data_IF_461311229017
#
_entry.id   IF_461311229017
#
_cell.length_a   1.000
_cell.length_b   1.000
_cell.length_c   1.000
_cell.angle_alpha   90.00
_cell.angle_beta   90.00
_cell.angle_gamma   90.00
#
_symmetry.space_group_name_H-M   'P 1'
#
loop_
_entity.id
_entity.type
_entity.pdbx_description
1 polymer ?
#
# COMPACT_ATOMS: atom_id res chain seq x y z
N UNK A 1 29.82 11.32 -1.09
CA UNK A 1 30.06 10.34 0.06
C UNK A 1 29.44 9.33 -0.29
N UNK A 2 29.86 7.90 -1.06
CA UNK A 2 29.32 6.90 -1.32
C UNK A 2 29.04 5.26 -0.34
N UNK A 3 27.83 6.22 0.71
CA UNK A 3 27.53 4.66 1.90
C UNK A 3 27.04 3.62 1.18
N UNK A 4 26.37 3.71 0.16
CA UNK A 4 26.20 2.45 -0.65
C UNK A 4 27.57 1.72 -1.31
N UNK A 5 28.60 2.03 -1.48
CA UNK A 5 29.80 2.00 -2.27
C UNK A 5 30.63 0.83 -0.91
N UNK A 6 31.07 2.21 0.03
CA UNK A 6 31.20 1.69 1.03
C UNK A 6 30.30 -0.23 1.87
N UNK A 7 29.24 0.02 1.75
CA UNK A 7 28.71 -1.24 2.25
C UNK A 7 28.66 -2.26 1.31
N UNK A 8 28.89 -2.15 0.20
CA UNK A 8 29.10 -3.11 -0.97
C UNK A 8 30.95 -3.74 -0.88
N UNK A 9 31.75 -2.64 -0.77
CA UNK A 9 33.12 -3.03 -0.39
C UNK A 9 33.04 -3.83 0.73
N UNK A 10 32.36 -3.53 1.53
CA UNK A 10 32.69 -4.00 3.15
C UNK A 10 32.10 -5.70 3.02
N UNK A 11 30.71 -5.80 2.16
CA UNK A 11 30.58 -7.40 1.80
C UNK A 11 31.59 -7.99 1.34
N UNK A 12 32.52 -7.43 -0.05
CA UNK A 12 33.66 -8.40 -0.45
C UNK A 12 34.54 -8.78 0.46
N UNK A 13 35.03 -8.28 1.68
CA UNK A 13 36.17 -8.18 2.18
C UNK A 13 36.24 -9.16 2.84
N UNK A 14 36.79 -10.36 2.58
CA UNK A 14 36.65 -12.15 3.34
C UNK A 14 38.18 -12.52 3.14
N UNK A 15 39.10 -11.23 2.93
CA UNK A 15 40.58 -12.08 2.56
C UNK A 15 41.98 -11.60 2.86
N UNK A 16 41.66 -10.59 3.24
CA UNK A 16 43.16 -9.31 3.54
C UNK A 16 42.89 -7.91 4.04
N UNK A 17 43.92 -7.91 5.78
CA UNK A 17 44.38 -7.62 5.90
C UNK A 17 43.44 -5.90 6.47
N UNK A 18 42.31 -6.07 6.74
CA UNK A 18 41.29 -5.46 6.89
C UNK A 18 40.58 -4.65 8.28
N UNK A 19 40.36 -3.74 7.78
CA UNK A 19 40.36 -2.99 9.06
C UNK A 19 39.32 -3.54 9.82
N UNK A 20 39.19 -3.33 11.56
CA UNK A 20 38.56 -4.41 12.63
C UNK A 20 36.87 -3.54 12.41
N UNK A 21 36.46 -4.81 12.80
CA UNK A 21 34.69 -4.59 12.71
C UNK A 21 33.92 -3.59 13.10
N UNK A 22 34.78 -3.04 14.38
CA UNK A 22 34.26 -1.75 14.98
C UNK A 22 34.47 -0.50 14.09
N UNK A 23 36.12 -0.60 13.82
CA UNK A 23 36.45 0.54 13.09
C UNK A 23 35.58 0.76 11.84
N UNK A 24 34.94 -0.56 10.84
CA UNK A 24 34.28 -0.21 9.76
C UNK A 24 32.78 0.33 10.26
N UNK A 25 32.00 -0.46 11.12
CA UNK A 25 30.84 -0.12 12.21
C UNK A 25 31.43 1.62 12.83
N UNK A 26 32.64 2.12 12.88
CA UNK A 26 32.62 3.38 13.51
C UNK A 26 32.63 4.30 11.90
N UNK A 27 32.86 4.03 11.13
CA UNK A 27 33.12 4.78 9.50
C UNK A 27 31.46 4.63 9.19
N UNK A 28 30.76 3.76 9.19
CA UNK A 28 29.31 3.36 8.56
C UNK A 28 28.64 4.36 9.02
N UNK A 29 28.54 4.29 11.05
CA UNK A 29 28.12 5.32 11.72
C UNK A 29 28.39 6.94 10.94
N UNK A 30 29.59 7.28 10.96
CA UNK A 30 29.99 8.33 10.60
C UNK A 30 29.33 8.98 9.29
N UNK A 31 29.06 8.19 8.46
CA UNK A 31 28.53 8.35 7.27
C UNK A 31 26.85 8.68 7.04
N UNK A 32 26.45 7.42 8.35
CA UNK A 32 25.15 7.88 8.26
C UNK A 32 24.59 9.35 8.51
N UNK A 33 25.93 9.71 9.99
CA UNK A 33 25.46 10.91 10.57
C UNK A 33 25.18 12.57 9.60
N UNK A 34 25.85 12.00 8.50
CA UNK A 34 25.80 12.86 7.02
C UNK A 34 24.41 12.89 6.18
N UNK A 35 23.97 12.04 6.66
CA UNK A 35 23.03 11.85 5.80
C UNK A 35 21.36 12.51 6.83
N UNK A 36 20.95 13.80 5.89
CA UNK A 36 20.04 14.58 6.51
C UNK A 36 18.53 13.94 5.99
N UNK A 37 17.88 13.44 5.52
CA UNK A 37 16.64 12.47 5.13
C UNK A 37 17.23 10.91 5.85
N UNK A 38 15.96 11.26 7.03
CA UNK A 38 15.77 10.25 8.32
C UNK A 38 14.99 8.56 7.15
N UNK A 39 14.38 8.66 6.70
CA UNK A 39 14.08 7.50 5.84
C UNK A 39 15.38 6.70 5.33
N UNK A 40 15.82 7.10 4.36
CA UNK A 40 17.45 6.91 3.47
C UNK A 40 18.35 6.55 5.08
N UNK A 41 18.63 7.62 5.49
CA UNK A 41 19.37 7.13 6.92
C UNK A 41 19.26 5.60 8.00
N UNK A 42 17.93 5.46 7.83
CA UNK A 42 17.69 3.95 8.44
C UNK A 42 17.19 2.90 7.04
N UNK A 43 17.16 3.48 6.13
CA UNK A 43 17.54 2.31 5.45
C UNK A 43 19.12 1.73 5.05
N UNK A 44 19.76 3.05 5.21
CA UNK A 44 21.36 2.53 5.43
C UNK A 44 21.72 1.98 6.75
N UNK A 45 21.04 2.50 7.61
CA UNK A 45 21.39 1.82 8.93
C UNK A 45 21.18 0.04 9.17
N UNK A 46 19.95 -0.74 7.99
CA UNK A 46 19.30 -1.60 8.31
C UNK A 46 20.22 -2.23 7.21
N UNK A 47 20.47 -1.44 5.79
CA UNK A 47 21.55 -2.66 5.22
C UNK A 47 23.12 -2.54 6.06
N UNK A 48 23.59 -1.49 6.87
CA UNK A 48 24.57 -1.53 7.46
C UNK A 48 25.00 -3.26 8.43
N UNK A 49 23.54 -3.47 9.10
CA UNK A 49 23.08 -4.20 10.26
C UNK A 49 23.36 -5.90 9.53
N UNK A 50 22.99 -6.03 7.94
CA UNK A 50 22.71 -6.88 7.34
C UNK A 50 24.57 -7.53 6.88
N UNK A 51 25.06 -6.29 6.59
CA UNK A 51 26.37 -6.54 6.24
C UNK A 51 27.47 -6.86 7.11
N UNK A 52 27.58 -6.50 8.19
CA UNK A 52 27.97 -6.46 9.65
C UNK A 52 27.32 -7.80 10.20
N UNK A 53 26.71 -8.02 10.25
CA UNK A 53 25.89 -9.02 11.03
C UNK A 53 25.61 -8.91 12.40
N UNK A 54 25.10 -7.61 12.64
CA UNK A 54 24.59 -6.63 14.04
C UNK A 54 23.24 -6.73 13.95
N UNK A 55 22.65 -6.57 15.26
CA UNK A 55 21.41 -6.15 15.33
C UNK A 55 21.49 -4.99 14.68
N UNK A 56 20.19 -4.52 14.32
CA UNK A 56 20.01 -3.27 14.12
C UNK A 56 19.53 -2.11 15.13
N UNK A 57 19.13 -2.61 16.47
CA UNK A 57 19.05 -1.94 17.15
C UNK A 57 20.66 -1.50 17.98
N UNK A 58 21.72 -2.28 17.61
CA UNK A 58 23.26 -1.85 18.29
C UNK A 58 23.59 -0.78 17.59
N UNK A 59 23.72 -0.87 15.82
CA UNK A 59 24.23 0.12 14.99
C UNK A 59 23.14 1.28 15.32
N UNK A 60 21.83 1.06 15.23
CA UNK A 60 21.58 2.71 16.01
C UNK A 60 21.45 2.93 17.59
N UNK A 61 21.95 2.19 18.36
CA UNK A 61 22.28 2.08 19.91
C UNK A 61 23.64 3.66 19.43
N UNK A 62 24.96 2.74 18.57
CA UNK A 62 26.07 3.41 18.35
C UNK A 62 25.98 4.67 17.15
N UNK A 63 25.03 5.08 16.78
CA UNK A 63 24.20 5.99 16.01
C UNK A 63 23.93 6.87 16.58
N UNK A 64 23.07 7.06 17.96
CA UNK A 64 22.28 7.89 18.20
C UNK A 64 23.54 8.54 19.61
N UNK A 65 24.51 7.61 19.88
CA UNK A 65 25.69 8.21 20.94
C UNK A 65 26.26 9.02 20.46
N UNK A 66 26.50 9.60 19.09
CA UNK A 66 27.07 10.97 18.59
C UNK A 66 26.23 11.90 18.19
N UNK A 67 24.66 11.73 19.00
CA UNK A 67 23.70 12.63 19.23
C UNK A 67 23.85 13.74 20.30
N UNK A 68 24.69 13.43 21.28
CA UNK A 68 24.85 13.66 22.87
C UNK A 68 26.30 14.32 23.16
N UNK A 69 26.94 14.55 22.11
CA UNK A 69 28.20 15.05 22.52
C UNK A 69 29.34 15.91 21.63
N UNK A 70 29.47 16.68 20.99
CA UNK A 70 30.01 17.59 20.86
C UNK A 70 29.19 19.48 20.46
N UNK A 71 29.70 19.90 22.08
CA UNK A 71 29.52 21.27 22.20
C UNK A 71 30.63 21.77 21.08
N UNK A 72 30.19 22.62 19.97
CA UNK A 72 30.97 23.50 19.67
C UNK A 72 31.38 24.81 20.35
N UNK A 73 32.00 24.98 21.48
CA UNK A 73 32.33 26.37 22.43
C UNK A 73 32.96 27.53 21.16
N UNK A 74 32.24 28.74 21.51
CA UNK A 74 32.76 29.54 20.84
C UNK A 74 31.78 30.64 20.09
N UNK A 75 31.06 31.45 20.37
CA UNK A 75 30.69 32.81 20.05
C UNK A 75 31.58 33.84 20.91
N UNK A 76 31.79 35.41 19.91
CA UNK A 76 31.53 35.61 19.22
C UNK A 76 32.52 36.67 18.40
N UNK A 77 31.99 37.58 17.80
CA UNK A 77 31.05 38.45 17.09
C UNK A 77 31.07 39.29 15.99
N UNK A 78 29.72 40.23 15.46
CA UNK A 78 29.73 41.03 14.44
C UNK A 78 28.82 40.59 13.03
N UNK A 79 27.87 41.29 12.81
CA UNK A 79 27.13 42.46 13.45
C UNK A 79 25.75 42.29 12.34
N UNK A 80 24.61 43.03 13.42
CA UNK A 80 23.58 43.80 12.29
C UNK A 80 23.15 43.41 11.20
N UNK A 81 21.82 43.83 10.75
CA UNK A 81 20.65 44.62 11.91
C UNK A 81 19.30 44.36 11.33
N UNK A 82 18.38 44.54 11.77
CA UNK A 82 17.12 44.78 11.16
C UNK A 82 16.16 44.77 10.19
N UNK A 83 15.17 44.41 9.89
CA UNK A 83 13.96 44.95 9.72
C UNK A 83 12.66 44.40 9.11
N UNK A 84 11.94 43.60 10.36
CA UNK A 84 10.43 44.04 10.81
C UNK A 84 9.63 45.00 9.29
N UNK A 85 8.03 44.67 9.24
CA UNK A 85 7.44 45.25 8.78
C UNK A 85 6.64 44.34 7.58
N UNK A 86 5.39 43.44 8.60
CA UNK A 86 3.98 44.09 8.65
C UNK A 86 3.00 43.91 7.50
N UNK A 87 1.96 42.89 7.30
CA UNK A 87 0.28 43.18 6.86
C UNK A 87 0.10 43.09 5.60
N UNK A 88 -0.85 42.20 5.21
CA UNK A 88 -2.61 41.67 4.61
C UNK A 88 -2.94 42.89 3.85
N UNK A 89 -4.38 42.74 3.57
CA UNK A 89 -4.23 42.45 2.17
C UNK A 89 -5.54 43.31 1.07
N UNK A 90 -5.64 42.76 0.17
CA UNK A 90 -6.57 43.39 -0.93
C UNK A 90 -7.75 42.64 -1.23
N UNK A 91 -9.26 42.51 -1.89
CA UNK A 91 -9.96 41.93 -2.11
C UNK A 91 -10.37 42.85 -3.32
N UNK A 92 -10.77 42.18 -4.59
CA UNK A 92 -11.44 43.16 -5.88
C UNK A 92 -12.32 42.19 -6.46
N UNK A 93 -13.35 42.15 -6.49
CA UNK A 93 -14.54 41.83 -6.98
C UNK A 93 -14.94 42.26 -8.79
N UNK A 94 -15.58 40.93 -8.97
CA UNK A 94 -16.37 41.19 -10.63
C UNK A 94 -16.45 42.57 -11.65
N UNK A 95 -17.09 41.94 -12.57
CA UNK A 95 -18.54 41.34 -13.34
C UNK A 95 -18.16 41.04 -14.42
N UNK A 96 -18.25 39.54 -15.47
CA UNK A 96 -19.88 39.05 -15.84
C UNK A 96 -20.18 39.78 -17.31
N UNK A 97 -20.68 38.63 -17.61
CA UNK A 97 -21.55 38.03 -18.75
C UNK A 97 -21.23 38.46 -20.16
N UNK A 98 -22.11 37.75 -20.89
CA UNK A 98 -22.35 37.00 -22.40
C UNK A 98 -21.63 36.03 -23.30
N UNK A 99 -22.27 35.08 -22.74
CA UNK A 99 -23.74 34.00 -23.72
C UNK A 99 -22.92 34.13 -25.07
N UNK A 100 -23.42 32.60 -26.25
CA UNK A 100 -23.80 31.44 -25.82
C UNK A 100 -24.25 30.79 -26.67
N UNK A 101 -23.75 29.45 -26.64
CA UNK A 101 -24.04 28.14 -27.42
C UNK A 101 -24.86 28.29 -28.76
N UNK A 102 -24.26 27.66 -29.90
CA UNK A 102 -24.34 26.13 -29.92
C UNK A 102 -23.48 25.21 -31.28
N UNK A 103 -23.55 24.16 -30.67
CA UNK A 103 -23.05 22.74 -31.26
C UNK A 103 -22.50 22.39 -32.20
N UNK A 104 -21.50 21.82 -32.63
CA UNK A 104 -21.88 20.27 -33.60
C UNK A 104 -20.78 19.00 -32.80
N UNK A 105 -21.11 18.02 -33.05
CA UNK A 105 -19.93 16.76 -32.15
C UNK A 105 -19.05 16.68 -32.65
N UNK A 106 -18.19 16.10 -31.96
CA UNK A 106 -16.79 15.55 -32.12
C UNK A 106 -16.69 14.59 -31.17
N UNK A 107 -16.58 13.16 -31.35
CA UNK A 107 -16.73 11.98 -30.27
C UNK A 107 -14.88 12.08 -29.72
N UNK A 108 -14.85 12.86 -28.51
CA UNK A 108 -13.55 12.51 -28.13
C UNK A 108 -13.79 11.58 -26.73
N UNK A 109 -13.08 10.48 -26.78
CA UNK A 109 -13.07 9.33 -26.04
C UNK A 109 -12.94 9.98 -24.65
N UNK A 110 -13.64 10.60 -23.44
CA UNK A 110 -13.17 11.50 -22.12
C UNK A 110 -13.20 9.76 -21.58
N UNK A 111 -11.82 9.14 -21.13
CA UNK A 111 -11.35 9.13 -20.53
C UNK A 111 -11.51 9.13 -19.09
N UNK A 112 -12.68 8.95 -18.96
CA UNK A 112 -13.07 9.56 -16.66
C UNK A 112 -12.44 8.44 -16.65
N UNK A 113 -10.61 9.34 -16.50
CA UNK A 113 -10.11 8.74 -14.97
C UNK A 113 -11.05 8.82 -13.60
N UNK A 114 -11.60 7.68 -13.33
CA UNK A 114 -12.02 7.45 -12.32
C UNK A 114 -11.43 7.33 -11.43
N UNK A 115 -11.39 8.17 -10.70
CA UNK A 115 -10.46 8.12 -8.96
C UNK A 115 -10.59 7.05 -8.77
N UNK A 116 -9.36 6.41 -8.56
CA UNK A 116 -9.27 5.40 -7.73
C UNK A 116 -9.58 5.01 -6.47
N UNK A 117 -11.11 4.91 -6.73
CA UNK A 117 -11.76 4.78 -5.31
C UNK A 117 -11.13 3.42 -4.85
N UNK A 118 -11.08 3.90 -2.76
CA UNK A 118 -9.96 3.63 -2.35
C UNK A 118 -9.70 2.09 -2.26
N UNK A 119 -9.13 1.40 -2.41
CA UNK A 119 -8.86 -0.38 -3.11
C UNK A 119 -9.30 -1.15 -1.79
N UNK A 120 -10.31 -1.70 -1.54
CA UNK A 120 -9.81 -2.50 -0.13
C UNK A 120 -8.44 -3.45 -0.17
N UNK A 121 -7.69 -3.33 1.15
CA UNK A 121 -6.53 -3.93 0.70
C UNK A 121 -6.54 -4.96 0.97
N UNK A 122 -7.98 -5.96 1.32
CA UNK A 122 -7.93 -7.16 1.08
C UNK A 122 -8.13 -7.81 -0.07
N UNK A 123 -8.62 -6.60 -1.35
CA UNK A 123 -8.61 -6.96 -2.55
C UNK A 123 -7.32 -6.48 -3.28
N UNK A 124 -6.73 -5.57 -2.63
CA UNK A 124 -5.28 -5.58 -3.36
C UNK A 124 -4.48 -6.91 -3.13
N UNK A 125 -4.12 -7.16 -1.60
CA UNK A 125 -3.62 -8.40 -1.76
C UNK A 125 -3.80 -9.54 -2.20
N UNK A 126 -4.99 -9.88 -2.39
CA UNK A 126 -5.71 -10.84 -3.12
C UNK A 126 -5.46 -10.80 -4.71
N UNK A 127 -5.08 -9.56 -5.23
CA UNK A 127 -5.05 -9.79 -6.98
C UNK A 127 -3.53 -9.58 -7.01
N UNK A 128 -2.54 -8.92 -5.85
CA UNK A 128 -1.16 -9.49 -6.59
C UNK A 128 -0.67 -10.82 -6.36
N UNK A 129 -1.62 -11.44 -5.54
CA UNK A 129 -1.47 -12.82 -4.76
C UNK A 129 -1.65 -13.59 -6.56
N UNK A 130 -2.99 -13.06 -7.07
CA UNK A 130 -3.23 -14.31 -8.31
C UNK A 130 -2.57 -13.37 -9.38
N UNK A 131 -1.52 -12.49 -9.40
CA UNK A 131 -0.45 -11.89 -10.32
C UNK A 131 0.94 -13.06 -9.83
N UNK A 132 1.17 -13.57 -8.87
CA UNK A 132 2.34 -13.74 -8.62
C UNK A 132 2.48 -15.38 -7.79
N UNK A 133 1.11 -16.03 -7.07
CA UNK A 133 1.14 -17.25 -6.89
C UNK A 133 0.21 -18.42 -7.39
N UNK A 134 0.61 -19.12 -8.07
CA UNK A 134 -0.34 -20.30 -9.20
C UNK A 134 -0.94 -20.98 -7.74
N UNK A 135 -1.05 -21.13 -6.89
CA UNK A 135 -2.07 -21.42 -5.80
C UNK A 135 -3.55 -20.19 -5.71
N UNK A 136 -3.00 -19.19 -5.70
CA UNK A 136 -3.83 -18.15 -5.13
C UNK A 136 -5.20 -18.15 -6.27
N UNK A 137 -4.61 -17.57 -7.85
CA UNK A 137 -5.29 -18.05 -8.80
C UNK A 137 -5.90 -19.28 -8.91
N UNK A 138 -5.80 -20.18 -9.04
CA UNK A 138 -6.78 -21.55 -8.95
C UNK A 138 -7.56 -21.77 -8.42
N UNK A 139 -7.24 -20.80 -6.54
CA UNK A 139 -8.25 -20.55 -5.82
C UNK A 139 -9.11 -19.62 -6.35
N UNK A 140 -9.29 -18.37 -6.62
CA UNK A 140 -9.90 -17.60 -7.30
C UNK A 140 -10.72 -17.90 -8.39
N UNK A 141 -10.16 -18.72 -9.35
CA UNK A 141 -10.82 -19.29 -10.37
C UNK A 141 -11.73 -20.12 -10.24
N UNK A 142 -11.64 -20.87 -8.90
CA UNK A 142 -12.37 -21.75 -8.29
C UNK A 142 -13.80 -21.36 -7.56
N UNK A 143 -13.65 -20.24 -7.07
CA UNK A 143 -14.57 -19.68 -6.17
C UNK A 143 -15.43 -18.33 -7.10
N UNK A 144 -15.09 -17.92 -8.65
CA UNK A 144 -15.94 -17.49 -8.87
C UNK A 144 -15.04 -16.14 -9.73
N UNK A 145 -13.74 -16.22 -10.00
CA UNK A 145 -12.87 -15.63 -10.64
C UNK A 145 -13.16 -14.04 -10.72
N UNK A 146 -13.57 -13.16 -11.57
CA UNK A 146 -12.97 -11.76 -11.51
C UNK A 146 -14.09 -11.31 -10.43
N UNK A 147 -15.08 -12.22 -10.45
CA UNK A 147 -16.40 -11.55 -9.21
C UNK A 147 -15.83 -11.31 -8.05
N UNK A 148 -14.95 -12.43 -7.48
CA UNK A 148 -14.37 -12.53 -5.99
C UNK A 148 -13.20 -11.14 -5.60
N UNK A 149 -13.60 -9.38 -7.03
CA UNK A 149 -13.20 -8.44 -6.98
C UNK A 149 -14.52 -7.64 -6.63
N UNK A 150 -14.41 -6.40 -6.14
CA UNK A 150 -15.39 -5.44 -6.52
C UNK A 150 -14.86 -4.13 -7.49
N UNK A 151 -13.56 -4.09 -6.91
CA UNK A 151 -12.87 -3.28 -8.02
C UNK A 151 -12.96 -3.20 -9.37
N UNK A 152 -13.51 -2.40 -10.05
CA UNK A 152 -13.65 -3.03 -11.67
C UNK A 152 -12.21 -2.46 -12.33
N UNK A 153 -11.22 -1.72 -12.11
CA UNK A 153 -9.75 -1.76 -12.58
C UNK A 153 -8.90 -3.06 -11.98
N UNK A 154 -9.08 -3.41 -10.85
CA UNK A 154 -8.80 -4.69 -10.88
C UNK A 154 -9.19 -5.72 -11.26
N UNK A 155 -10.49 -6.23 -11.44
CA UNK A 155 -11.37 -7.19 -12.30
C UNK A 155 -11.04 -7.08 -13.70
N UNK A 156 -10.83 -6.14 -14.67
CA UNK A 156 -10.55 -5.82 -15.62
C UNK A 156 -8.89 -6.47 -16.24
N UNK A 157 -7.81 -6.39 -14.84
CA UNK A 157 -6.66 -6.06 -15.14
C UNK A 157 -6.15 -7.83 -14.31
N UNK A 158 -6.63 -8.57 -13.80
CA UNK A 158 -6.60 -9.74 -13.56
C UNK A 158 -7.34 -11.10 -14.60
N UNK A 159 -8.98 -10.39 -15.07
CA UNK A 159 -9.75 -11.06 -16.27
C UNK A 159 -8.73 -12.13 -17.16
N UNK A 160 -7.90 -11.72 -18.12
CA UNK A 160 -6.77 -12.06 -19.08
C UNK A 160 -6.18 -13.12 -18.37
N UNK A 161 -5.82 -13.44 -17.05
CA UNK A 161 -4.81 -14.49 -16.36
C UNK A 161 -5.84 -15.13 -15.68
N UNK A 162 -7.04 -15.27 -14.84
CA UNK A 162 -8.17 -15.87 -14.67
C UNK A 162 -8.58 -16.60 -16.00
N UNK A 163 -8.75 -16.31 -16.98
CA UNK A 163 -9.53 -16.98 -17.98
C UNK A 163 -8.62 -17.69 -18.92
N UNK A 164 -6.97 -17.17 -18.87
CA UNK A 164 -5.89 -18.22 -19.44
C UNK A 164 -5.64 -19.33 -18.26
N UNK A 165 -6.52 -19.24 -16.87
CA UNK A 165 -6.17 -20.15 -15.99
C UNK A 165 -4.19 -20.44 -15.22
N UNK A 166 -3.89 -19.20 -15.92
CA UNK A 166 -1.84 -19.01 -15.17
C UNK A 166 -2.33 -17.38 -14.62
N UNK A 167 -0.83 -17.53 -14.00
CA UNK A 167 0.08 -16.38 -13.88
C UNK A 167 0.70 -15.76 -14.99
N UNK A 168 0.58 -14.20 -15.16
CA UNK A 168 1.97 -13.91 -15.56
C UNK A 168 3.06 -14.62 -15.49
N UNK A 169 3.74 -14.63 -16.53
CA UNK A 169 5.38 -14.93 -16.60
C UNK A 169 5.94 -13.51 -16.10
N UNK A 170 7.25 -13.87 -15.71
CA UNK A 170 7.92 -12.76 -15.34
C UNK A 170 7.97 -11.72 -16.40
N UNK A 171 8.56 -11.83 -17.36
CA UNK A 171 8.91 -11.13 -18.53
C UNK A 171 7.41 -10.14 -18.94
N UNK A 172 6.36 -10.75 -18.82
CA UNK A 172 4.91 -10.45 -19.41
C UNK A 172 4.69 -9.34 -17.58
N UNK A 173 5.02 -9.62 -16.71
CA UNK A 173 4.79 -9.17 -15.40
C UNK A 173 5.75 -7.46 -15.03
N UNK A 174 6.70 -7.87 -15.71
CA UNK A 174 7.94 -6.66 -15.89
C UNK A 174 6.94 -5.73 -17.20
N UNK A 175 6.48 -6.21 -17.96
CA UNK A 175 6.17 -5.65 -18.97
C UNK A 175 4.44 -4.64 -18.60
N UNK A 176 4.04 -5.42 -17.82
CA UNK A 176 2.64 -5.17 -16.86
C UNK A 176 2.73 -3.91 -15.86
N UNK A 177 4.13 -4.15 -14.98
CA UNK A 177 4.27 -2.95 -14.19
C UNK A 177 5.03 -1.74 -14.83
N UNK A 178 5.50 -1.91 -16.22
CA UNK A 178 6.12 -0.30 -16.56
C UNK A 178 5.09 0.28 -17.55
N UNK A 179 3.90 -0.53 -17.85
CA UNK A 179 2.53 0.05 -18.48
C UNK A 179 1.54 0.56 -17.30
N UNK A 180 1.73 -0.27 -16.18
CA UNK A 180 0.10 0.24 -14.94
C UNK A 180 1.04 0.68 -14.29
N UNK A 181 0.47 1.85 -13.41
CA UNK A 181 0.81 2.50 -11.39
C UNK A 181 0.48 1.35 -10.89
N UNK A 182 -1.14 0.79 -11.44
CA UNK A 182 -1.55 0.16 -9.99
C UNK A 182 -0.88 -1.34 -10.01
N UNK A 183 -0.26 -2.19 -10.85
CA UNK A 183 0.40 -3.52 -11.03
C UNK A 183 1.69 -3.07 -10.11
N UNK A 184 2.29 -1.73 -10.74
CA UNK A 184 3.60 -1.52 -9.49
C UNK A 184 3.11 -1.21 -7.73
N UNK A 185 1.96 -0.29 -7.64
CA UNK A 185 1.28 -0.63 -6.19
C UNK A 185 1.11 -1.62 -5.64
N UNK A 186 0.50 -2.42 -6.42
CA UNK A 186 0.04 -4.00 -5.92
C UNK A 186 1.22 -4.89 -5.48
N UNK A 187 2.13 -4.77 -6.33
CA UNK A 187 3.59 -5.66 -6.16
C UNK A 187 4.18 -5.30 -5.58
N UNK A 188 4.44 -3.89 -5.05
CA UNK A 188 5.39 -3.18 -4.05
C UNK A 188 5.07 -3.82 -2.93
N UNK A 189 3.27 -3.74 -2.20
CA UNK A 189 3.24 -4.21 -1.16
C UNK A 189 3.47 -5.75 -0.95
N UNK A 190 3.38 -6.78 -2.12
CA UNK A 190 3.11 -7.92 -1.80
C UNK A 190 4.72 -8.77 -2.69
N UNK A 191 5.95 -9.16 -1.07
CA UNK A 191 7.18 -9.31 -2.23
C UNK A 191 6.74 -10.97 -1.82
N UNK A 192 6.89 -11.57 -2.70
CA UNK A 192 6.37 -13.05 -2.82
C UNK A 192 7.49 -13.57 -2.09
N UNK A 193 7.17 -14.61 -1.42
CA UNK A 193 8.22 -15.46 -0.57
C UNK A 193 8.72 -16.57 -1.51
N UNK A 194 9.75 -16.48 -1.93
CA UNK A 194 10.61 -17.61 -2.61
C UNK A 194 10.31 -18.92 -2.00
N UNK A 195 10.12 -20.00 -2.83
CA UNK A 195 9.83 -21.32 -2.29
C UNK A 195 8.48 -21.59 -1.22
N UNK A 196 7.19 -20.46 -1.18
CA UNK A 196 6.26 -21.11 -1.02
C UNK A 196 5.30 -21.85 -1.62
N UNK A 197 4.74 -22.87 -0.67
CA UNK A 197 4.02 -24.01 -1.77
C UNK A 197 2.56 -23.51 -2.49
N UNK A 198 2.47 -24.54 -3.35
CA UNK A 198 1.13 -24.42 -3.73
C UNK A 198 -0.36 -24.35 -2.83
N UNK A 199 0.02 -24.81 -2.42
CA UNK A 199 -1.05 -25.49 -0.97
C UNK A 199 -1.18 -24.02 -0.13
N UNK A 200 -0.07 -23.64 0.58
CA UNK A 200 0.09 -22.93 1.32
C UNK A 200 -0.71 -21.27 0.92
N UNK A 201 -0.47 -21.40 -0.53
CA UNK A 201 -0.59 -20.09 -1.38
C UNK A 201 -2.47 -20.18 -1.41
N UNK A 202 -2.64 -21.59 -1.91
CA UNK A 202 -4.38 -21.57 -1.69
C UNK A 202 -5.00 -21.38 -0.43
N UNK A 203 -4.54 -21.86 0.41
CA UNK A 203 -5.07 -21.41 1.52
C UNK A 203 -5.17 -20.41 2.47
N UNK A 204 -4.02 -19.41 2.27
CA UNK A 204 -3.78 -18.34 2.51
C UNK A 204 -5.15 -17.61 1.54
N UNK A 205 -4.81 -17.28 0.34
CA UNK A 205 -5.85 -16.89 -0.74
C UNK A 205 -7.61 -17.42 -0.53
N UNK A 206 -8.01 -18.69 0.07
CA UNK A 206 -8.93 -18.87 0.55
C UNK A 206 -9.31 -17.95 1.66
N UNK A 207 -8.42 -17.80 2.99
CA UNK A 207 -8.98 -16.97 3.91
C UNK A 207 -8.69 -15.35 3.49
N UNK A 208 -8.01 -14.78 2.64
CA UNK A 208 -8.33 -13.79 1.88
C UNK A 208 -10.21 -13.77 0.95
N UNK A 209 -9.93 -14.41 0.31
CA UNK A 209 -11.09 -14.58 -0.06
C UNK A 209 -12.60 -14.36 1.07
N UNK A 210 -12.37 -15.31 1.76
CA UNK A 210 -13.57 -15.34 3.27
C UNK A 210 -13.66 -14.10 3.39
N UNK A 211 -12.24 -13.27 4.28
CA UNK A 211 -12.73 -11.99 4.67
C UNK A 211 -13.06 -11.31 3.65
N UNK A 212 -12.92 -11.15 2.56
CA UNK A 212 -13.57 -10.68 1.65
C UNK A 212 -14.97 -10.25 1.85
N UNK A 213 -15.87 -11.55 1.67
CA UNK A 213 -17.52 -12.50 2.06
C UNK A 213 -17.20 -11.72 3.18
N UNK A 214 -16.83 -11.79 4.41
CA UNK A 214 -17.56 -11.18 5.37
C UNK A 214 -17.95 -9.80 5.53
N UNK A 215 -16.50 -9.10 4.79
CA UNK A 215 -16.66 -7.94 4.65
C UNK A 215 -17.57 -7.18 4.08
N UNK A 216 -18.29 -7.83 2.68
CA UNK A 216 -19.30 -7.09 1.77
C UNK A 216 -20.74 -8.09 2.63
N UNK A 217 -20.51 -8.97 2.96
CA UNK A 217 -21.69 -9.27 4.20
C UNK A 217 -22.17 -7.67 5.53
N UNK A 218 -21.15 -7.68 5.75
CA UNK A 218 -20.80 -6.52 6.63
C UNK A 218 -21.45 -4.97 6.22
N UNK A 219 -20.81 -4.81 5.15
CA UNK A 219 -21.34 -3.60 4.84
C UNK A 219 -22.95 -3.66 3.76
N UNK A 220 -22.99 -4.66 3.66
CA UNK A 220 -24.80 -5.05 2.99
C UNK A 220 -25.41 -4.90 4.12
N UNK A 221 -25.48 -5.95 5.50
CA UNK A 221 -25.86 -4.99 6.55
C UNK A 221 -26.51 -3.91 6.98
N UNK A 222 -24.73 -2.97 6.68
CA UNK A 222 -25.03 -2.01 7.31
C UNK A 222 -25.98 -0.76 6.51
N UNK A 223 -25.92 -1.13 5.23
CA UNK A 223 -26.78 -0.49 3.86
C UNK A 223 -28.66 -1.27 4.06
N UNK A 224 -28.78 -2.42 4.73
CA UNK A 224 -30.00 -2.94 4.84
C UNK A 224 -30.41 -1.79 6.48
N UNK A 225 -29.36 -1.79 7.56
CA UNK A 225 -29.87 -0.91 8.36
C UNK A 225 -29.80 0.47 8.33
N UNK A 226 -29.40 1.30 7.22
CA UNK A 226 -29.42 2.51 6.59
C UNK A 226 -31.11 2.40 6.26
N UNK A 227 -31.24 1.64 4.93
CA UNK A 227 -32.61 0.95 4.57
C UNK A 227 -33.22 1.47 5.72
N UNK A 228 -33.62 0.51 6.39
CA UNK A 228 -34.73 0.09 7.19
C UNK A 228 -34.94 1.67 8.55
N UNK A 229 -33.90 2.56 8.90
CA UNK A 229 -34.08 3.64 9.10
C UNK A 229 -34.90 4.19 8.28
N UNK A 230 -34.71 4.59 7.09
CA UNK A 230 -35.42 5.37 6.11
C UNK A 230 -36.64 4.61 5.86
N UNK A 231 -37.10 3.36 6.19
CA UNK A 231 -38.83 2.93 5.63
C UNK A 231 -39.27 3.58 6.79
N UNK A 232 -38.61 3.39 8.30
CA UNK A 232 -39.29 4.02 9.39
C UNK A 232 -39.05 5.11 9.32
N UNK A 233 -38.51 5.70 9.20
CA UNK A 233 -39.35 7.18 8.67
C UNK A 233 -39.97 7.47 7.86
N UNK A 234 -40.25 7.13 6.72
CA UNK A 234 -41.38 7.43 5.57
C UNK A 234 -42.59 6.93 6.34
N UNK A 235 -42.54 6.03 7.23
CA UNK A 235 -43.74 5.09 7.24
C UNK A 235 -43.91 3.69 6.30
N UNK A 236 -42.83 3.42 5.41
CA UNK A 236 -42.86 2.49 4.25
C UNK A 236 -42.91 1.09 4.81
N UNK A 237 -44.44 0.66 5.77
CA UNK A 237 -44.37 -0.42 5.95
C UNK A 237 -44.50 -1.86 5.34
N UNK A 238 -44.64 -1.44 4.21
CA UNK A 238 -44.53 -2.49 3.10
C UNK A 238 -43.00 -3.19 3.16
N UNK A 239 -42.02 -2.10 2.39
CA UNK A 239 -40.93 -2.40 2.32
C UNK A 239 -39.93 -2.92 3.83
N UNK A 240 -40.38 -2.15 4.97
CA UNK A 240 -39.95 -2.68 6.35
C UNK A 240 -40.00 -3.93 6.84
N UNK A 241 -40.60 -4.95 6.68
CA UNK A 241 -40.84 -6.17 6.92
C UNK A 241 -39.68 -7.26 6.13
N UNK A 242 -39.61 -6.86 4.80
CA UNK A 242 -38.44 -7.41 3.76
C UNK A 242 -37.39 -7.19 3.82
N UNK A 243 -37.15 -5.75 4.63
CA UNK A 243 -35.79 -5.46 4.90
C UNK A 243 -35.58 -6.25 6.18
N UNK A 244 -36.05 -6.00 7.04
CA UNK A 244 -35.65 -6.49 8.41
C UNK A 244 -35.77 -8.10 8.25
N UNK A 245 -36.43 -8.61 7.11
CA UNK A 245 -35.95 -10.41 7.11
C UNK A 245 -34.63 -10.14 6.24
N UNK A 246 -34.14 -9.43 5.56
CA UNK A 246 -33.47 -9.55 4.60
C UNK A 246 -31.98 -9.75 5.03
N UNK A 247 -32.19 -8.48 6.40
CA UNK A 247 -30.82 -8.14 7.28
C UNK A 247 -30.70 -9.00 8.31
N UNK A 248 -32.03 -10.22 8.82
CA UNK A 248 -31.77 -11.19 9.95
C UNK A 248 -31.01 -12.63 8.92
N UNK A 249 -31.33 -12.71 7.96
CA UNK A 249 -30.66 -13.48 6.47
C UNK A 249 -29.52 -13.43 6.56
N UNK A 250 -28.88 -12.01 6.50
CA UNK A 250 -27.72 -11.84 6.39
C UNK A 250 -26.32 -11.67 7.36
N UNK A 251 -27.18 -11.25 8.36
CA UNK A 251 -26.90 -11.55 9.57
C UNK A 251 -26.50 -12.81 10.12
N UNK A 252 -27.69 -13.84 9.91
CA UNK A 252 -27.03 -15.52 9.96
C UNK A 252 -25.87 -15.86 9.22
N UNK A 253 -26.10 -15.26 8.00
CA UNK A 253 -25.20 -15.99 7.02
C UNK A 253 -23.76 -15.43 7.23
N UNK A 254 -23.41 -14.55 8.07
CA UNK A 254 -22.44 -13.92 8.67
C UNK A 254 -21.91 -14.78 9.73
N UNK A 255 -22.63 -15.05 10.75
CA UNK A 255 -22.80 -15.52 11.84
C UNK A 255 -22.23 -17.35 11.89
N UNK A 256 -22.88 -17.75 10.94
CA UNK A 256 -22.36 -19.07 10.57
C UNK A 256 -20.74 -19.09 9.91
N UNK A 257 -20.57 -18.52 8.61
CA UNK A 257 -19.38 -18.44 8.33
C UNK A 257 -18.47 -17.79 9.47
N UNK A 258 -18.63 -16.96 10.38
CA UNK A 258 -17.69 -16.68 11.39
C UNK A 258 -17.41 -18.13 12.47
N UNK A 259 -18.29 -18.61 12.45
CA UNK A 259 -18.37 -19.98 13.38
C UNK A 259 -17.84 -21.09 12.94
N UNK A 260 -17.90 -21.10 11.45
CA UNK A 260 -16.77 -22.58 11.25
C UNK A 260 -15.20 -22.36 11.41
N UNK A 261 -14.90 -22.74 12.55
CA UNK A 261 -13.49 -22.89 12.28
C UNK A 261 -12.93 -23.30 11.56
N UNK A 262 -11.87 -23.36 10.91
CA UNK A 262 -11.40 -23.85 9.78
C UNK A 262 -11.07 -25.12 9.78
N UNK A 263 -11.98 -26.21 9.47
CA UNK A 263 -11.66 -27.61 10.04
C UNK A 263 -10.58 -28.26 8.95
N UNK A 264 -9.88 -28.07 8.81
CA UNK A 264 -8.64 -28.54 8.18
C UNK A 264 -7.81 -29.70 9.38
#
# INVERSE_FOLDING_TARGET
LDVPGFLAESKLQDGGASPSLEARVRRLVSLLGRVEDPIRRRLLLRRGAEVFGLEESVLLEAAQDRGRGRKPAGKPPAGSAASVGTRTPAAGTAQASGAQVPQTAGVGSQASEAEPSPTDPVERELAGRVLTEEGALTEVAAEGGAICFRNGPLRRLLEPWLGQGRPPREDELRLLEAESPLIRELLYDLFPEPGKSIEVSRREARDLIQRLEERRLKASIQALDQAIREAERSRDEGSLGRLIAERRDLASKLHTRSSQPAIH
#
